data_IF_669320150519
#
_entry.id   IF_669320150519
#
_cell.length_a   1.000
_cell.length_b   1.000
_cell.length_c   1.000
_cell.angle_alpha   90.00
_cell.angle_beta   90.00
_cell.angle_gamma   90.00
#
_symmetry.space_group_name_H-M   'P 1'
#
loop_
_entity.id
_entity.type
_entity.pdbx_description
1 polymer ?
#
# COMPACT_ATOMS: atom_id res chain seq x y z
N UNK A 1 -33.16 -3.54 53.59
CA UNK A 1 -33.56 -4.66 52.46
C UNK A 1 -33.11 -4.03 51.28
N UNK A 2 -31.85 -3.95 50.35
CA UNK A 2 -31.87 -2.84 49.20
C UNK A 2 -31.57 -3.49 48.03
N UNK A 3 -32.25 -4.09 47.29
CA UNK A 3 -32.22 -4.49 46.00
C UNK A 3 -32.06 -3.71 44.91
N UNK A 4 -30.81 -4.89 44.60
CA UNK A 4 -29.90 -3.49 43.39
C UNK A 4 -30.83 -4.45 42.13
N UNK A 5 -31.07 -3.42 41.02
CA UNK A 5 -31.70 -3.74 39.95
C UNK A 5 -30.38 -4.06 38.78
N UNK A 6 -29.78 -4.89 38.20
CA UNK A 6 -29.06 -4.80 37.43
C UNK A 6 -29.71 -4.84 35.76
N UNK A 7 -28.67 -3.90 35.62
CA UNK A 7 -28.62 -3.81 34.02
C UNK A 7 -28.35 -4.26 32.85
N UNK A 8 -29.08 -5.00 32.12
CA UNK A 8 -28.53 -5.80 31.16
C UNK A 8 -27.43 -4.91 30.06
N UNK A 9 -26.80 -5.47 29.96
CA UNK A 9 -25.65 -5.07 28.89
C UNK A 9 -26.09 -5.03 27.32
N UNK A 10 -26.37 -4.02 26.52
CA UNK A 10 -26.74 -4.24 25.38
C UNK A 10 -25.56 -4.62 24.36
N UNK A 11 -25.63 -5.55 23.56
CA UNK A 11 -24.77 -6.46 22.57
C UNK A 11 -24.84 -5.08 21.63
N UNK A 12 -23.51 -4.23 21.76
CA UNK A 12 -23.07 -3.24 20.47
C UNK A 12 -22.55 -3.85 19.21
N UNK A 13 -23.66 -4.36 18.18
CA UNK A 13 -22.85 -4.86 17.09
C UNK A 13 -22.04 -3.68 16.29
N UNK A 14 -20.73 -3.77 15.90
CA UNK A 14 -20.06 -2.84 15.17
C UNK A 14 -20.62 -1.52 14.55
N UNK A 15 -20.87 -0.55 14.60
CA UNK A 15 -21.64 0.16 13.95
C UNK A 15 -21.11 0.38 12.13
N UNK A 16 -21.40 0.11 11.41
CA UNK A 16 -21.04 0.50 10.12
C UNK A 16 -21.11 1.83 9.91
N UNK A 17 -19.65 2.39 9.32
CA UNK A 17 -19.73 4.27 9.41
C UNK A 17 -20.16 4.25 8.29
N UNK A 18 -21.63 4.54 8.14
CA UNK A 18 -22.38 4.45 6.66
C UNK A 18 -21.93 5.76 5.78
N UNK A 19 -21.03 7.02 6.66
CA UNK A 19 -21.45 8.27 6.43
C UNK A 19 -19.90 8.10 5.37
N UNK A 20 -19.67 7.61 4.83
CA UNK A 20 -18.11 7.71 3.93
C UNK A 20 -18.41 7.45 2.61
N UNK A 21 -19.70 6.76 2.69
CA UNK A 21 -19.60 6.15 1.08
C UNK A 21 -21.41 6.15 0.75
N UNK A 22 -21.33 6.91 0.04
CA UNK A 22 -22.73 7.16 -1.05
C UNK A 22 -22.57 6.56 -2.47
N UNK A 23 -23.11 5.27 -2.84
CA UNK A 23 -22.81 5.13 -3.65
C UNK A 23 -23.95 5.87 -4.53
N UNK A 24 -25.05 6.80 -4.86
CA UNK A 24 -25.49 7.29 -5.58
C UNK A 24 -25.34 8.81 -5.68
N UNK A 25 -24.22 9.65 -5.09
CA UNK A 25 -23.27 10.18 -5.20
C UNK A 25 -22.15 9.95 -6.10
N UNK A 26 -21.63 8.91 -5.14
CA UNK A 26 -20.19 8.17 -6.32
C UNK A 26 -20.68 7.97 -8.23
N UNK A 27 -22.02 7.72 -7.87
CA UNK A 27 -22.35 6.99 -9.91
C UNK A 27 -22.78 8.75 -10.57
N UNK A 28 -22.52 9.55 -9.46
CA UNK A 28 -22.98 11.21 -10.52
C UNK A 28 -21.62 11.77 -10.91
N UNK A 29 -20.65 11.61 -10.01
CA UNK A 29 -19.30 12.05 -9.99
C UNK A 29 -18.38 11.97 -11.72
N UNK A 30 -18.26 12.83 -12.35
CA UNK A 30 -17.58 12.30 -13.61
C UNK A 30 -16.02 11.58 -13.88
N UNK A 31 -16.02 11.32 -12.47
CA UNK A 31 -14.45 10.26 -12.43
C UNK A 31 -14.82 9.39 -11.32
N UNK A 32 -15.70 8.33 -11.46
CA UNK A 32 -16.66 7.48 -10.44
C UNK A 32 -15.24 6.65 -10.62
N UNK A 33 -14.81 5.98 -11.37
CA UNK A 33 -13.66 5.01 -11.94
C UNK A 33 -12.54 5.31 -11.02
N UNK A 34 -12.17 6.62 -10.32
CA UNK A 34 -10.98 7.03 -9.92
C UNK A 34 -11.16 7.36 -8.09
N UNK A 35 -12.27 7.14 -7.97
CA UNK A 35 -12.73 6.79 -6.37
C UNK A 35 -12.36 5.93 -5.66
N UNK A 36 -12.03 6.18 -3.91
CA UNK A 36 -11.39 5.09 -3.73
C UNK A 36 -11.80 4.08 -3.33
N UNK A 37 -11.90 3.08 -4.09
CA UNK A 37 -12.80 1.84 -3.74
C UNK A 37 -11.69 0.68 -2.24
N UNK A 38 -12.42 0.18 -1.71
CA UNK A 38 -11.72 -0.60 -0.52
C UNK A 38 -12.13 -2.13 -0.98
N UNK A 39 -11.40 -2.45 -1.32
CA UNK A 39 -11.09 -3.94 -1.88
C UNK A 39 -10.52 -4.75 -1.24
N UNK A 40 -11.51 -5.78 0.02
CA UNK A 40 -11.03 -6.72 1.03
C UNK A 40 -10.57 -7.89 0.79
N UNK A 41 -10.93 -8.46 -0.93
CA UNK A 41 -10.90 -9.86 -1.37
C UNK A 41 -9.61 -10.07 -2.67
N UNK A 42 -9.14 -9.00 -3.25
CA UNK A 42 -8.10 -9.26 -4.15
C UNK A 42 -6.91 -10.04 -2.70
N UNK A 43 -6.37 -10.81 -3.66
CA UNK A 43 -4.88 -11.53 -3.48
C UNK A 43 -4.34 -11.19 -4.60
N UNK A 44 -3.32 -10.92 -4.15
CA UNK A 44 -1.86 -10.91 -5.14
C UNK A 44 -1.05 -11.59 -4.74
N UNK A 45 -0.75 -12.29 -6.00
CA UNK A 45 0.16 -13.77 -6.21
C UNK A 45 1.63 -13.46 -5.67
N UNK A 46 2.61 -13.68 -5.37
CA UNK A 46 3.87 -13.35 -5.28
C UNK A 46 4.75 -12.99 -6.25
N UNK A 47 5.27 -11.88 -6.26
CA UNK A 47 5.84 -11.76 -7.64
C UNK A 47 6.88 -11.92 -8.31
N UNK A 48 6.86 -12.45 -9.72
CA UNK A 48 7.47 -13.49 -10.37
C UNK A 48 8.82 -12.85 -11.21
N UNK A 49 9.80 -12.63 -11.04
CA UNK A 49 11.01 -12.45 -11.75
C UNK A 49 11.03 -12.16 -13.34
N UNK A 50 11.18 -10.41 -13.82
CA UNK A 50 10.73 -10.60 -14.96
C UNK A 50 12.06 -10.08 -15.91
N UNK A 51 12.18 -10.10 -16.98
CA UNK A 51 13.40 -9.70 -17.72
C UNK A 51 12.72 -8.21 -18.32
N UNK A 52 13.57 -6.79 -17.87
CA UNK A 52 13.69 -5.56 -18.15
C UNK A 52 14.08 -5.30 -19.43
N UNK A 53 13.53 -4.73 -20.87
CA UNK A 53 14.12 -4.52 -21.90
C UNK A 53 13.53 -3.04 -22.06
N UNK A 54 14.27 -1.97 -21.54
CA UNK A 54 14.23 -0.88 -21.93
C UNK A 54 14.29 -0.17 -23.59
N UNK A 55 12.94 0.37 -23.74
CA UNK A 55 11.91 1.37 -25.10
C UNK A 55 13.42 1.86 -25.54
N UNK A 56 14.27 3.14 -24.37
CA UNK A 56 14.53 3.63 -25.10
C UNK A 56 16.02 3.42 -25.86
N UNK A 57 15.94 1.82 -25.90
CA UNK A 57 17.58 1.73 -26.53
C UNK A 57 16.83 1.68 -28.23
N UNK A 58 15.66 1.84 -28.59
CA UNK A 58 15.34 1.83 -29.88
C UNK A 58 15.06 2.30 -30.27
N UNK A 59 14.73 3.65 -29.71
CA UNK A 59 14.57 4.79 -30.41
C UNK A 59 15.47 5.94 -31.53
N UNK A 60 15.19 6.48 -31.91
CA UNK A 60 15.77 7.53 -32.66
C UNK A 60 16.48 8.59 -31.45
N UNK A 61 17.77 8.49 -31.67
CA UNK A 61 18.44 9.30 -31.05
C UNK A 61 18.42 10.89 -31.20
N UNK A 62 18.05 11.00 -32.20
CA UNK A 62 17.29 12.59 -32.43
C UNK A 62 16.27 12.66 -32.45
N UNK A 63 14.98 11.70 -31.58
CA UNK A 63 13.57 12.17 -31.19
C UNK A 63 12.85 12.61 -32.31
N UNK A 64 12.97 12.19 -33.69
CA UNK A 64 12.34 12.61 -34.67
C UNK A 64 10.77 11.94 -34.75
N UNK A 65 10.16 11.33 -34.58
CA UNK A 65 8.91 10.63 -34.52
C UNK A 65 8.24 11.56 -33.55
N UNK A 66 8.83 11.99 -32.06
CA UNK A 66 7.82 13.22 -31.39
C UNK A 66 8.27 14.34 -31.64
N UNK A 67 9.19 15.11 -31.62
CA UNK A 67 9.20 16.26 -32.45
C UNK A 67 9.11 17.21 -33.78
N UNK A 68 7.92 16.05 -34.53
CA UNK A 68 7.58 15.90 -36.07
C UNK A 68 6.81 17.70 -35.88
N UNK A 69 7.50 18.55 -36.45
CA UNK A 69 7.20 20.00 -36.37
C UNK A 69 6.15 19.97 -37.33
N UNK A 70 6.17 19.11 -38.23
CA UNK A 70 5.01 19.39 -39.67
C UNK A 70 3.35 18.78 -39.56
N UNK A 71 3.69 17.37 -38.22
CA UNK A 71 2.49 16.92 -37.30
C UNK A 71 1.26 18.09 -36.71
N UNK A 72 2.54 18.66 -36.16
CA UNK A 72 2.26 19.47 -34.43
C UNK A 72 2.93 20.69 -34.48
N UNK A 73 2.01 21.74 -35.41
CA UNK A 73 3.09 23.08 -35.41
C UNK A 73 2.62 23.94 -33.96
N UNK A 74 2.12 23.37 -33.18
CA UNK A 74 2.30 24.07 -31.82
C UNK A 74 3.15 23.11 -31.05
N UNK A 75 3.79 22.56 -31.19
CA UNK A 75 4.70 21.36 -30.65
C UNK A 75 5.85 22.34 -29.57
N UNK A 76 6.01 22.78 -28.49
CA UNK A 76 7.14 23.33 -27.57
C UNK A 76 7.58 22.44 -27.08
N UNK A 77 9.06 22.22 -26.71
CA UNK A 77 9.78 21.58 -25.96
C UNK A 77 10.44 22.62 -25.24
N UNK A 78 10.39 23.17 -24.16
CA UNK A 78 11.28 24.27 -23.70
C UNK A 78 11.98 23.42 -22.35
N UNK A 79 13.07 23.34 -21.65
CA UNK A 79 13.78 22.87 -20.77
C UNK A 79 13.80 23.81 -19.66
N UNK A 80 13.21 22.62 -18.49
CA UNK A 80 12.99 23.41 -17.25
C UNK A 80 14.05 23.82 -16.58
N UNK A 81 15.13 22.82 -16.80
CA UNK A 81 16.55 23.39 -15.89
C UNK A 81 17.67 22.45 -16.59
N UNK A 82 19.07 22.96 -16.56
CA UNK A 82 19.56 23.13 -17.48
C UNK A 82 20.09 21.33 -17.72
N UNK A 83 19.44 20.81 -16.49
CA UNK A 83 20.48 19.17 -16.17
C UNK A 83 19.47 18.81 -16.50
N UNK A 84 18.01 18.63 -15.69
CA UNK A 84 16.72 18.08 -15.96
C UNK A 84 15.58 18.74 -15.88
N UNK A 85 14.42 17.87 -16.60
CA UNK A 85 13.16 18.15 -16.67
C UNK A 85 13.32 19.03 -18.38
N UNK A 86 12.24 18.93 -18.70
CA UNK A 86 11.65 19.02 -19.73
C UNK A 86 10.15 19.18 -19.93
N UNK A 87 9.96 20.91 -20.01
CA UNK A 87 8.06 21.23 -20.35
C UNK A 87 8.17 20.74 -21.79
N UNK A 88 6.67 20.10 -22.45
CA UNK A 88 6.51 20.02 -23.72
C UNK A 88 5.14 20.45 -23.66
N UNK A 89 4.44 21.14 -24.42
CA UNK A 89 2.83 21.50 -24.96
C UNK A 89 3.05 21.43 -26.44
N UNK A 90 1.46 21.10 -26.84
CA UNK A 90 1.32 20.87 -27.95
C UNK A 90 1.20 18.96 -28.43
N UNK A 91 1.46 18.42 -27.77
CA UNK A 91 1.17 17.00 -27.83
C UNK A 91 0.40 16.36 -26.86
N UNK A 92 -0.65 15.46 -27.23
CA UNK A 92 -1.41 14.40 -26.31
C UNK A 92 -1.17 13.38 -26.05
N UNK A 93 -0.64 12.88 -24.95
CA UNK A 93 -0.15 11.44 -24.66
C UNK A 93 -1.10 10.02 -24.76
N UNK A 94 -2.43 9.98 -24.88
CA UNK A 94 -3.12 9.54 -25.82
C UNK A 94 -3.68 9.49 -27.09
N UNK A 95 -2.12 9.66 -27.62
CA UNK A 95 -2.86 10.11 -29.24
C UNK A 95 -1.24 9.37 -29.77
N UNK A 96 -0.56 9.22 -28.91
CA UNK A 96 1.04 8.55 -29.24
C UNK A 96 1.06 7.45 -29.78
N UNK A 97 1.82 7.52 -30.92
CA UNK A 97 2.20 6.33 -32.17
C UNK A 97 3.65 5.29 -30.94
N UNK A 98 3.47 4.12 -31.10
CA UNK A 98 4.58 3.13 -30.31
C UNK A 98 5.66 3.54 -30.32
N UNK A 99 5.83 4.13 -32.23
CA UNK A 99 7.30 5.15 -31.99
C UNK A 99 7.78 6.03 -31.45
N UNK A 100 6.65 6.65 -31.13
CA UNK A 100 7.08 8.29 -30.20
C UNK A 100 7.02 7.80 -28.86
N UNK A 101 6.52 6.78 -28.77
CA UNK A 101 6.51 6.50 -27.21
C UNK A 101 7.96 5.95 -26.61
N UNK A 102 8.58 5.42 -27.44
CA UNK A 102 9.96 5.05 -27.76
C UNK A 102 10.93 6.04 -27.47
N UNK A 103 10.64 7.02 -28.40
CA UNK A 103 11.26 8.46 -28.61
C UNK A 103 11.05 9.23 -27.30
N UNK A 104 9.91 9.00 -26.61
CA UNK A 104 9.36 9.26 -25.37
C UNK A 104 10.68 8.55 -24.53
N UNK A 105 10.58 7.41 -24.67
CA UNK A 105 11.50 6.91 -23.13
C UNK A 105 13.11 7.19 -23.07
N UNK A 106 13.49 7.39 -24.67
CA UNK A 106 14.71 7.92 -24.58
C UNK A 106 14.79 9.75 -24.33
N UNK A 107 14.11 10.25 -24.71
CA UNK A 107 14.12 11.62 -23.74
C UNK A 107 13.65 11.81 -21.94
N UNK A 108 12.94 11.15 -21.73
CA UNK A 108 12.91 10.44 -20.06
C UNK A 108 14.60 9.99 -19.35
N UNK A 109 15.02 9.15 -19.98
CA UNK A 109 16.15 8.74 -20.20
C UNK A 109 16.84 9.87 -20.20
N UNK A 110 17.50 10.88 -20.85
CA UNK A 110 17.90 11.89 -20.91
C UNK A 110 18.25 13.45 -20.03
N UNK A 111 16.65 13.43 -19.90
CA UNK A 111 15.94 14.88 -19.25
C UNK A 111 15.62 14.23 -17.59
N UNK A 112 15.77 12.72 -17.10
CA UNK A 112 14.98 12.08 -15.75
C UNK A 112 13.50 12.56 -16.05
N UNK A 113 12.69 13.72 -16.28
CA UNK A 113 11.74 13.80 -15.73
C UNK A 113 11.27 14.69 -17.44
N UNK A 114 9.56 14.68 -17.60
CA UNK A 114 9.17 15.53 -19.01
C UNK A 114 7.75 15.47 -18.04
N UNK A 115 7.72 16.50 -18.53
CA UNK A 115 6.07 17.48 -18.31
C UNK A 115 5.45 18.12 -19.21
N UNK A 116 4.18 17.05 -19.27
CA UNK A 116 3.16 17.52 -20.33
C UNK A 116 2.08 18.52 -19.74
N UNK A 117 1.65 19.42 -20.40
CA UNK A 117 1.12 20.16 -20.30
C UNK A 117 -0.68 20.29 -21.41
N UNK A 118 -1.77 20.60 -20.94
CA UNK A 118 -3.22 20.70 -21.42
C UNK A 118 -3.10 19.18 -22.04
N UNK A 119 -3.32 18.23 -20.96
CA UNK A 119 -3.51 16.72 -21.24
C UNK A 119 -5.09 16.27 -21.12
N UNK A 120 -5.19 15.63 -21.94
CA UNK A 120 -6.92 15.11 -21.91
C UNK A 120 -6.58 13.69 -21.29
N UNK A 121 -5.44 13.27 -21.08
CA UNK A 121 -4.91 12.13 -20.44
C UNK A 121 -5.96 11.67 -18.78
N UNK A 122 -6.62 13.05 -18.72
CA UNK A 122 -7.57 12.64 -17.31
C UNK A 122 -8.78 11.50 -17.57
N UNK A 123 -9.03 12.62 -18.93
CA UNK A 123 -10.49 12.03 -19.66
C UNK A 123 -10.21 10.42 -20.34
N UNK A 124 -9.56 9.84 -20.68
CA UNK A 124 -9.13 9.08 -21.39
C UNK A 124 -9.75 7.27 -20.72
N UNK A 125 -9.55 7.70 -19.12
CA UNK A 125 -10.15 6.33 -18.34
C UNK A 125 -8.74 5.64 -18.29
N UNK A 126 -9.18 5.10 -17.23
CA UNK A 126 -8.01 3.95 -16.10
C UNK A 126 -7.48 3.49 -17.10
N UNK A 127 -8.04 2.15 -17.83
CA UNK A 127 -7.71 1.48 -18.87
C UNK A 127 -6.81 1.84 -19.66
N UNK A 128 -7.03 2.94 -20.72
CA UNK A 128 -6.14 3.73 -21.35
C UNK A 128 -4.64 4.15 -20.33
N UNK A 129 -4.77 4.66 -19.60
CA UNK A 129 -3.93 4.99 -18.76
C UNK A 129 -2.82 4.02 -18.18
N UNK A 130 -3.34 2.56 -17.66
CA UNK A 130 -2.75 1.21 -17.37
C UNK A 130 -2.34 1.04 -19.18
N UNK A 131 -2.58 1.14 -20.10
CA UNK A 131 -1.90 0.56 -21.39
C UNK A 131 -1.38 1.40 -21.45
N UNK A 132 -0.77 2.83 -21.64
CA UNK A 132 0.52 3.47 -22.03
C UNK A 132 1.40 3.66 -20.83
N UNK A 133 1.14 2.97 -19.41
CA UNK A 133 2.22 2.99 -18.59
C UNK A 133 2.45 1.34 -18.73
N UNK A 134 1.78 0.48 -19.68
CA UNK A 134 2.29 -1.39 -19.32
C UNK A 134 3.11 -0.94 -20.55
N UNK A 135 3.26 -0.08 -21.67
CA UNK A 135 3.99 -0.12 -22.74
C UNK A 135 5.84 0.27 -22.19
N UNK A 136 5.59 0.92 -21.26
CA UNK A 136 7.60 1.10 -20.93
C UNK A 136 7.72 -0.07 -19.77
N UNK A 137 6.61 -0.93 -19.31
CA UNK A 137 7.17 -2.20 -18.70
C UNK A 137 5.76 -2.94 -17.57
N UNK A 138 6.29 -3.58 -16.95
CA UNK A 138 5.32 -4.00 -16.19
C UNK A 138 4.67 -3.48 -14.94
N UNK A 139 3.33 -3.20 -14.77
CA UNK A 139 2.76 -2.34 -13.52
C UNK A 139 2.96 -2.58 -12.51
N UNK A 140 3.40 -1.92 -11.43
CA UNK A 140 3.93 -2.33 -10.34
C UNK A 140 2.12 -2.25 -9.25
N UNK A 141 1.44 -3.13 -8.48
CA UNK A 141 0.54 -2.79 -7.89
C UNK A 141 1.11 -2.81 -6.45
N UNK A 142 0.74 -1.48 -5.71
CA UNK A 142 1.12 -1.22 -4.50
C UNK A 142 0.02 -2.15 -3.60
N UNK A 143 0.91 -3.14 -2.51
CA UNK A 143 0.59 -3.91 -1.40
C UNK A 143 -0.45 -3.20 -0.11
N UNK A 144 -1.03 -3.36 0.19
CA UNK A 144 -2.12 -2.78 1.04
C UNK A 144 -1.93 -3.74 2.12
N UNK A 145 -1.73 -3.91 3.01
CA UNK A 145 -1.49 -5.03 3.98
C UNK A 145 -2.72 -4.87 4.58
N UNK A 146 -3.42 -5.75 5.16
CA UNK A 146 -4.82 -5.82 5.62
C UNK A 146 -4.72 -4.81 7.22
N UNK A 147 -5.75 -4.56 7.30
CA UNK A 147 -5.64 -3.63 8.73
C UNK A 147 -5.68 -5.21 9.68
N UNK A 148 -4.70 -5.27 10.71
CA UNK A 148 -4.36 -6.42 11.49
C UNK A 148 -5.71 -6.20 12.77
N UNK A 149 -6.76 -6.68 12.04
CA UNK A 149 -8.03 -6.67 13.09
C UNK A 149 -7.44 -7.93 13.68
N UNK A 150 -7.09 -7.43 15.21
CA UNK A 150 -6.64 -8.33 16.33
C UNK A 150 -8.35 -8.70 16.59
N UNK A 151 -9.01 -9.33 15.97
CA UNK A 151 -9.94 -10.83 16.88
C UNK A 151 -8.98 -12.06 17.95
N UNK A 152 -8.40 -11.34 18.42
CA UNK A 152 -8.06 -12.05 19.69
C UNK A 152 -9.16 -12.01 20.86
N UNK A 153 -9.71 -12.73 21.03
CA UNK A 153 -10.58 -13.26 22.52
C UNK A 153 -9.72 -14.08 23.26
N UNK A 154 -8.69 -13.48 24.00
CA UNK A 154 -7.71 -13.95 25.30
C UNK A 154 -8.75 -14.08 26.24
N UNK A 155 -9.24 -15.87 26.45
CA UNK A 155 -9.70 -16.66 27.03
C UNK A 155 -8.84 -16.49 28.51
N UNK A 156 -8.79 -15.16 29.59
CA UNK A 156 -8.13 -15.64 30.76
C UNK A 156 -9.16 -16.43 31.36
N UNK A 157 -9.01 -17.88 31.83
CA UNK A 157 -9.01 -18.91 33.10
C UNK A 157 -8.53 -18.90 33.87
N UNK A 158 -8.11 -17.80 35.11
CA UNK A 158 -7.31 -18.15 36.20
C UNK A 158 -7.54 -19.12 37.28
N UNK A 159 -7.39 -20.30 37.31
CA UNK A 159 -7.19 -21.33 38.25
C UNK A 159 -6.28 -20.51 39.67
N UNK A 160 -7.21 -20.11 40.44
CA UNK A 160 -7.07 -20.02 41.57
C UNK A 160 -6.80 -21.04 42.61
N UNK A 161 -5.83 -22.02 42.47
CA UNK A 161 -5.90 -23.21 43.93
C UNK A 161 -5.07 -22.25 45.04
N UNK A 162 -5.95 -22.75 45.71
CA UNK A 162 -5.97 -21.91 47.24
C UNK A 162 -5.47 -23.18 47.90
N UNK A 163 -4.35 -22.79 48.32
CA UNK A 163 -3.41 -23.97 49.23
C UNK A 163 -4.05 -23.43 51.08
N UNK A 164 -4.74 -24.40 51.76
CA UNK A 164 -5.01 -24.42 53.00
C UNK A 164 -3.31 -25.17 54.00
N UNK A 165 -2.90 -24.38 54.59
CA UNK A 165 -1.83 -24.35 55.54
C UNK A 165 -2.50 -25.19 56.50
N UNK A 166 -2.79 -26.65 56.83
CA UNK A 166 -2.71 -27.09 58.48
C UNK A 166 -1.66 -27.20 59.28
N UNK A 167 -1.32 -26.54 59.77
CA UNK A 167 -0.59 -26.40 61.31
C UNK A 167 -1.08 -27.12 62.43
N UNK A 168 -0.17 -28.22 62.91
CA UNK A 168 -0.29 -29.12 63.95
C UNK A 168 0.96 -29.42 64.10
N UNK A 169 1.88 -29.62 64.87
CA UNK A 169 1.79 -28.74 66.50
C UNK A 169 2.74 -30.15 67.33
N UNK A 170 3.60 -29.32 68.37
CA UNK A 170 4.14 -30.07 69.61
C UNK A 170 5.17 -30.92 69.60
N UNK A 171 6.35 -30.40 70.35
CA UNK A 171 7.45 -30.91 70.96
C UNK A 171 8.44 -31.92 70.13
N UNK A 172 9.84 -31.84 70.72
CA UNK A 172 10.78 -31.23 71.96
C UNK A 172 12.18 -30.97 71.59
N UNK A 173 12.59 -30.44 71.80
CA UNK A 173 13.92 -30.18 72.94
C UNK A 173 15.18 -31.60 72.69
N UNK A 174 16.17 -31.12 72.45
CA UNK A 174 17.67 -31.80 72.84
C UNK A 174 18.48 -31.26 71.95
N UNK A 175 19.48 -30.69 72.16
CA UNK A 175 21.10 -30.46 72.67
C UNK A 175 22.30 -30.32 71.33
N UNK A 176 23.16 -29.12 71.17
CA UNK A 176 24.52 -29.47 70.70
C UNK A 176 25.48 -30.37 70.79
N UNK A 177 26.49 -30.18 71.04
CA UNK A 177 27.71 -30.38 69.25
C UNK A 177 29.22 -31.40 69.65
N UNK A 178 29.48 -31.73 68.67
CA UNK A 178 30.91 -32.08 68.59
C UNK A 178 31.44 -33.02 67.43
N UNK A 179 32.44 -32.59 66.46
CA UNK A 179 33.89 -32.48 66.63
C UNK A 179 34.31 -34.36 66.23
N UNK A 180 35.45 -34.08 65.34
CA UNK A 180 36.09 -35.23 65.54
C UNK A 180 36.57 -36.21 64.83
N UNK A 181 37.48 -36.09 63.37
CA UNK A 181 39.09 -37.09 63.29
C UNK A 181 38.56 -38.19 62.04
N UNK A 182 39.13 -38.23 60.88
CA UNK A 182 39.28 -39.07 60.38
C UNK A 182 40.73 -40.37 61.09
N UNK A 183 41.35 -41.69 60.62
CA UNK A 183 41.21 -42.29 59.05
C UNK A 183 41.32 -43.61 59.69
N UNK A 184 41.66 -44.45 58.57
CA UNK A 184 42.26 -45.46 58.29
C UNK A 184 42.00 -45.95 55.99
#
# INVERSE_FOLDING_TARGET
MSTTTTTNAVKTSPAKLTVAHDLDFHKQYKYTAYLPVYDEETKLPPLQPFEFNDRGLVADKNHRNLFSKEKNPELNATKLTPVVGTEIRGLQLSELDDRQKDDLALLIAERGVVVFRDQNFKDVGPEKQKEFARYFGPLHIHVRLPVRTLKTTLNCSTSISARTTQTDGRSEMVTSPQQGSTPT
#
